data_IF_546789671620
#
_entry.id   IF_546789671620
#
_cell.length_a   1.000
_cell.length_b   1.000
_cell.length_c   1.000
_cell.angle_alpha   90.00
_cell.angle_beta   90.00
_cell.angle_gamma   90.00
#
_symmetry.space_group_name_H-M   'P 1'
#
loop_
_entity.id
_entity.type
_entity.pdbx_description
1 polymer ?
#
# COMPACT_ATOMS: atom_id res chain seq x y z
N UNK A 1 17.63 -17.18 -60.94
CA UNK A 1 16.73 -16.30 -59.95
C UNK A 1 17.65 -15.58 -58.66
N UNK A 2 17.38 -14.66 -58.76
CA UNK A 2 18.18 -13.43 -57.40
C UNK A 2 17.61 -13.24 -56.24
N UNK A 3 18.15 -13.77 -55.58
CA UNK A 3 18.03 -13.83 -54.02
C UNK A 3 19.05 -13.18 -52.67
N UNK A 4 18.81 -12.38 -51.89
CA UNK A 4 19.23 -12.11 -50.81
C UNK A 4 19.19 -12.50 -50.09
N UNK A 5 19.48 -13.42 -49.02
CA UNK A 5 20.07 -13.63 -47.43
C UNK A 5 19.82 -12.53 -46.55
N UNK A 6 18.45 -12.64 -45.87
CA UNK A 6 18.56 -11.74 -44.48
C UNK A 6 19.50 -12.27 -43.75
N UNK A 7 20.11 -11.06 -42.90
CA UNK A 7 20.80 -11.38 -41.55
C UNK A 7 19.61 -11.73 -40.65
N UNK A 8 19.93 -12.80 -39.73
CA UNK A 8 19.18 -12.99 -38.63
C UNK A 8 20.06 -12.71 -37.31
N UNK A 9 19.14 -11.48 -36.74
CA UNK A 9 20.36 -11.32 -35.14
C UNK A 9 19.40 -12.03 -34.04
N UNK A 10 20.61 -13.02 -33.49
CA UNK A 10 20.38 -14.06 -32.73
C UNK A 10 19.62 -12.88 -31.21
N UNK A 11 18.50 -13.32 -30.80
CA UNK A 11 17.98 -12.20 -29.32
C UNK A 11 19.16 -12.88 -28.55
N UNK A 12 19.54 -12.81 -27.67
CA UNK A 12 20.29 -13.13 -26.39
C UNK A 12 19.90 -12.84 -24.99
N UNK A 13 19.31 -13.17 -24.64
CA UNK A 13 18.74 -12.69 -23.14
C UNK A 13 19.81 -12.70 -22.11
N UNK A 14 20.66 -11.81 -21.31
CA UNK A 14 21.35 -11.46 -20.85
C UNK A 14 20.97 -11.58 -19.29
N UNK A 15 21.82 -12.57 -18.46
CA UNK A 15 21.40 -13.30 -17.18
C UNK A 15 22.52 -12.94 -16.28
N UNK A 16 21.97 -12.64 -14.93
CA UNK A 16 23.21 -12.39 -14.02
C UNK A 16 22.68 -13.22 -12.41
N UNK A 17 23.33 -13.84 -11.98
CA UNK A 17 22.77 -14.32 -10.50
C UNK A 17 23.63 -13.72 -9.38
N UNK A 18 22.98 -13.48 -8.28
CA UNK A 18 23.36 -13.17 -6.87
C UNK A 18 23.74 -14.67 -6.28
N UNK A 19 24.98 -14.48 -5.35
CA UNK A 19 25.37 -15.95 -5.22
C UNK A 19 25.20 -16.17 -3.70
N UNK A 20 24.75 -15.16 -3.01
CA UNK A 20 25.10 -15.18 -1.95
C UNK A 20 26.32 -14.12 -0.92
N UNK A 21 27.06 -13.62 -2.53
CA UNK A 21 28.59 -12.78 -2.12
C UNK A 21 28.53 -11.67 -3.07
N UNK A 22 28.15 -12.13 -4.50
CA UNK A 22 28.47 -10.92 -5.44
C UNK A 22 27.75 -11.63 -6.54
N UNK A 23 27.69 -10.57 -7.70
CA UNK A 23 26.49 -10.54 -8.99
C UNK A 23 27.66 -10.95 -9.56
N UNK A 24 27.57 -12.18 -10.72
CA UNK A 24 27.84 -12.61 -11.88
C UNK A 24 26.97 -12.88 -13.69
N UNK A 25 27.55 -12.03 -14.24
CA UNK A 25 29.21 -11.90 -14.93
C UNK A 25 29.12 -10.42 -14.13
N UNK A 26 28.12 -9.85 -14.07
CA UNK A 26 28.20 -7.93 -13.39
C UNK A 26 26.78 -7.91 -12.63
N UNK A 27 26.70 -7.26 -11.82
CA UNK A 27 25.32 -6.50 -11.39
C UNK A 27 24.17 -6.40 -12.66
N UNK A 28 23.12 -6.28 -12.24
CA UNK A 28 21.96 -6.22 -12.77
C UNK A 28 21.79 -4.82 -13.22
N UNK A 29 20.95 -4.73 -14.42
CA UNK A 29 20.28 -3.19 -14.59
C UNK A 29 19.18 -3.77 -15.46
N UNK A 30 18.42 -2.75 -16.01
CA UNK A 30 17.00 -2.88 -16.74
C UNK A 30 16.75 -3.89 -17.69
N UNK A 31 17.93 -4.41 -18.44
CA UNK A 31 18.23 -4.81 -19.67
C UNK A 31 18.70 -6.33 -19.29
N UNK A 32 18.88 -6.62 -18.36
CA UNK A 32 18.72 -7.91 -17.89
C UNK A 32 17.92 -8.94 -16.56
N UNK A 33 18.14 -10.37 -16.75
CA UNK A 33 17.35 -10.97 -15.66
C UNK A 33 18.29 -11.03 -14.55
N UNK A 34 17.93 -10.67 -13.50
CA UNK A 34 18.61 -11.02 -12.34
C UNK A 34 17.54 -11.93 -11.52
N UNK A 35 18.84 -13.10 -11.30
CA UNK A 35 19.01 -14.14 -10.39
C UNK A 35 19.10 -14.06 -9.02
N UNK A 36 18.48 -14.77 -7.66
CA UNK A 36 18.76 -15.08 -6.76
C UNK A 36 18.78 -16.14 -6.48
N UNK A 37 20.11 -16.12 -6.36
CA UNK A 37 20.64 -17.40 -6.17
C UNK A 37 21.27 -17.94 -4.53
N UNK A 38 21.16 -16.86 -3.78
CA UNK A 38 21.41 -17.02 -2.38
C UNK A 38 21.54 -15.55 -1.88
N UNK A 39 21.12 -15.41 -0.51
CA UNK A 39 20.28 -14.76 0.41
C UNK A 39 21.07 -13.17 -0.11
N UNK A 40 20.20 -12.70 -0.13
CA UNK A 40 20.46 -11.04 -0.30
C UNK A 40 19.69 -9.68 0.55
N UNK A 41 20.19 -9.51 1.23
CA UNK A 41 19.80 -8.30 1.98
C UNK A 41 20.50 -6.95 1.49
N UNK A 42 19.69 -5.90 1.36
CA UNK A 42 20.18 -4.84 0.47
C UNK A 42 21.15 -4.09 1.27
N UNK A 43 20.68 -3.85 2.71
CA UNK A 43 21.05 -3.23 3.80
C UNK A 43 22.57 -3.38 4.26
N UNK A 44 22.72 -4.63 4.34
CA UNK A 44 23.86 -5.48 4.77
C UNK A 44 25.05 -6.29 3.67
N UNK A 45 24.13 -5.93 1.99
CA UNK A 45 25.35 -6.41 1.15
C UNK A 45 26.93 -6.55 1.32
N UNK A 46 27.16 -7.54 0.91
CA UNK A 46 29.06 -7.52 1.00
C UNK A 46 29.51 -6.95 -0.24
N UNK A 47 28.43 -6.76 -1.39
CA UNK A 47 29.42 -6.02 -2.36
C UNK A 47 28.99 -4.33 -2.35
N UNK A 48 28.48 -3.81 -1.26
CA UNK A 48 28.23 -2.30 -1.16
C UNK A 48 27.22 -2.12 -2.14
N UNK A 49 26.45 -2.69 -2.82
CA UNK A 49 25.18 -2.46 -3.09
C UNK A 49 23.66 -2.29 -2.80
N UNK A 50 23.56 -1.28 -2.34
CA UNK A 50 22.18 -1.01 -1.66
C UNK A 50 20.49 -1.40 -2.54
N UNK A 51 20.55 -1.28 -3.73
CA UNK A 51 19.68 -0.84 -4.81
C UNK A 51 20.17 -1.38 -6.09
N UNK A 52 19.39 -2.06 -6.59
CA UNK A 52 19.01 -2.41 -8.08
C UNK A 52 18.19 -2.59 -9.24
N UNK A 53 17.99 -2.60 -10.37
CA UNK A 53 17.24 -2.63 -11.24
C UNK A 53 17.32 -3.96 -12.03
N UNK A 54 16.72 -4.57 -12.92
CA UNK A 54 16.13 -6.04 -13.74
C UNK A 54 15.09 -5.32 -14.60
N UNK A 55 15.72 -6.03 -15.86
CA UNK A 55 14.59 -6.75 -16.69
C UNK A 55 13.29 -7.55 -16.39
N UNK A 56 13.62 -8.65 -15.72
CA UNK A 56 12.93 -9.58 -14.68
C UNK A 56 13.76 -9.87 -13.79
N UNK A 57 13.25 -10.22 -12.68
CA UNK A 57 13.52 -10.78 -11.57
C UNK A 57 13.33 -12.50 -11.26
N UNK A 58 14.23 -13.65 -10.89
CA UNK A 58 13.82 -14.48 -10.40
C UNK A 58 14.11 -14.72 -8.94
N UNK A 59 13.71 -14.69 -7.99
CA UNK A 59 13.87 -15.62 -6.78
C UNK A 59 13.64 -17.12 -6.40
N UNK A 60 15.16 -17.75 -6.45
CA UNK A 60 15.04 -19.32 -6.24
C UNK A 60 14.79 -19.33 -4.38
N UNK A 61 14.30 -20.74 -4.90
CA UNK A 61 13.67 -21.68 -4.11
C UNK A 61 14.93 -21.65 -2.76
N UNK A 62 14.46 -21.25 -1.44
CA UNK A 62 15.54 -21.51 -0.20
C UNK A 62 16.32 -20.06 0.08
N UNK A 63 16.30 -18.97 -0.97
CA UNK A 63 16.71 -18.37 -0.57
C UNK A 63 15.67 -16.73 -0.51
N UNK A 64 16.16 -15.53 0.57
CA UNK A 64 15.17 -14.29 0.40
C UNK A 64 16.02 -13.19 -0.48
N UNK A 65 15.02 -12.49 -0.41
CA UNK A 65 15.22 -11.29 -1.23
C UNK A 65 14.93 -10.10 0.05
N UNK A 66 15.81 -9.46 0.75
CA UNK A 66 14.94 -8.24 1.66
C UNK A 66 15.56 -6.99 1.16
N UNK A 67 14.58 -6.37 1.21
CA UNK A 67 14.29 -5.09 0.73
C UNK A 67 14.24 -3.95 2.43
N UNK A 68 15.29 -3.34 2.59
CA UNK A 68 15.49 -2.15 3.22
C UNK A 68 14.95 -0.68 3.55
N UNK A 69 15.17 -0.42 4.78
CA UNK A 69 14.62 1.35 4.72
C UNK A 69 15.70 2.01 4.18
N UNK A 70 14.84 2.48 2.72
CA UNK A 70 15.32 3.85 2.19
C UNK A 70 16.63 3.47 0.34
N UNK A 71 16.15 1.90 0.75
CA UNK A 71 16.18 0.30 -0.24
C UNK A 71 15.16 0.52 -1.34
N UNK A 72 15.64 0.40 -2.66
CA UNK A 72 14.75 -0.15 -3.91
C UNK A 72 15.29 -1.29 -4.47
N UNK A 73 14.09 -2.02 -5.61
CA UNK A 73 14.41 -2.80 -6.40
C UNK A 73 13.35 -2.62 -7.63
N UNK A 74 13.75 -1.81 -8.67
CA UNK A 74 12.84 -1.69 -9.89
C UNK A 74 12.94 -2.77 -10.64
N UNK A 75 11.99 -3.48 -11.32
CA UNK A 75 11.69 -4.65 -12.28
C UNK A 75 10.75 -4.16 -13.43
N UNK A 76 11.67 -4.33 -14.59
CA UNK A 76 10.60 -3.64 -15.73
C UNK A 76 9.51 -4.58 -16.23
N UNK A 77 9.27 -5.95 -16.02
CA UNK A 77 8.63 -6.66 -16.44
C UNK A 77 8.00 -7.28 -15.27
N UNK A 78 8.43 -9.13 -15.39
CA UNK A 78 8.25 -10.06 -14.64
C UNK A 78 8.69 -10.38 -13.21
N UNK A 79 7.89 -10.14 -11.84
CA UNK A 79 8.75 -10.62 -10.92
C UNK A 79 8.14 -12.73 -10.30
N UNK A 80 9.02 -13.58 -10.68
CA UNK A 80 8.69 -14.49 -10.46
C UNK A 80 9.42 -15.24 -8.88
N UNK A 81 9.00 -15.56 -8.12
CA UNK A 81 9.62 -16.10 -6.54
C UNK A 81 9.02 -17.49 -6.44
N UNK A 82 10.33 -17.81 -6.28
CA UNK A 82 10.10 -19.26 -5.54
C UNK A 82 10.68 -19.24 -4.25
N UNK A 83 11.33 -18.58 -3.94
CA UNK A 83 11.75 -18.41 -2.73
C UNK A 83 10.90 -17.20 -1.73
N UNK A 84 11.70 -16.32 -1.59
CA UNK A 84 10.95 -15.25 -0.57
C UNK A 84 11.60 -13.69 -0.90
N UNK A 85 10.69 -13.13 -0.63
CA UNK A 85 10.83 -11.39 -0.96
C UNK A 85 9.98 -10.68 -0.04
N UNK A 86 11.13 -9.73 1.34
CA UNK A 86 10.60 -8.94 2.07
C UNK A 86 11.11 -7.90 1.96
N UNK A 87 10.04 -6.51 1.88
CA UNK A 87 9.96 -5.47 1.96
C UNK A 87 10.09 -4.53 3.08
N UNK A 88 10.81 -4.01 3.60
CA UNK A 88 10.19 -2.99 4.93
C UNK A 88 9.57 -2.04 5.05
N UNK A 89 9.45 -0.74 5.80
CA UNK A 89 8.39 -0.11 5.85
C UNK A 89 8.46 1.42 4.95
N UNK A 90 10.01 1.11 4.60
CA UNK A 90 10.12 2.68 3.73
C UNK A 90 11.24 2.13 2.09
N UNK A 91 10.92 0.56 2.17
CA UNK A 91 11.13 -0.06 1.30
C UNK A 91 10.17 -0.17 0.05
N UNK A 92 11.43 -0.62 -1.37
CA UNK A 92 10.40 -0.29 -2.49
C UNK A 92 10.47 -1.19 -3.49
N UNK A 93 9.39 -2.09 -3.76
CA UNK A 93 9.61 -2.72 -4.55
C UNK A 93 8.57 -2.27 -5.87
N UNK A 94 9.40 -2.18 -6.55
CA UNK A 94 8.56 -1.12 -7.80
C UNK A 94 8.75 -2.80 -9.73
N UNK A 95 7.64 -2.35 -9.93
CA UNK A 95 7.47 -2.76 -10.90
C UNK A 95 6.96 -1.64 -11.90
N UNK A 96 7.60 -1.82 -13.64
CA UNK A 96 7.83 -0.87 -14.31
C UNK A 96 6.75 -0.62 -15.27
N UNK A 97 6.56 -1.84 -16.41
CA UNK A 97 5.64 -2.27 -17.26
C UNK A 97 4.17 -2.60 -16.79
N UNK A 98 3.38 -2.00 -17.07
CA UNK A 98 2.04 -2.36 -16.46
C UNK A 98 1.33 -3.56 -16.65
N UNK A 99 1.92 -4.52 -17.89
CA UNK A 99 1.92 -5.88 -18.31
C UNK A 99 2.57 -6.75 -17.28
N UNK A 100 3.47 -6.62 -16.30
CA UNK A 100 4.58 -7.15 -15.66
C UNK A 100 3.52 -7.63 -14.80
N UNK A 101 3.81 -9.00 -14.14
CA UNK A 101 3.20 -10.04 -13.19
C UNK A 101 4.48 -10.38 -12.09
N UNK A 102 3.84 -10.51 -11.31
CA UNK A 102 4.45 -10.84 -9.88
C UNK A 102 3.12 -12.40 -9.39
N UNK A 103 4.52 -13.06 -9.41
CA UNK A 103 4.01 -14.66 -9.18
C UNK A 103 4.56 -15.57 -8.16
N UNK A 104 3.92 -15.81 -7.23
CA UNK A 104 4.43 -17.08 -5.97
C UNK A 104 4.36 -18.28 -7.07
N UNK A 105 5.34 -18.83 -7.58
CA UNK A 105 5.35 -19.48 -8.55
C UNK A 105 5.53 -21.14 -7.94
N UNK A 106 5.10 -20.99 -6.46
CA UNK A 106 5.11 -22.82 -5.79
C UNK A 106 4.94 -22.30 -4.14
N UNK A 107 4.30 -23.21 -3.10
CA UNK A 107 3.42 -23.57 -2.01
C UNK A 107 4.49 -22.99 -1.25
N UNK A 108 6.01 -22.82 -1.28
CA UNK A 108 6.39 -22.25 -0.20
C UNK A 108 7.03 -20.77 -0.36
N UNK A 109 6.99 -20.41 -2.06
CA UNK A 109 7.14 -18.84 -2.04
C UNK A 109 6.32 -18.14 -1.10
N UNK A 110 6.72 -16.87 -0.80
CA UNK A 110 6.36 -16.11 0.01
C UNK A 110 6.81 -14.81 -0.40
N UNK A 111 5.94 -13.67 -0.02
CA UNK A 111 6.28 -12.25 -0.02
C UNK A 111 5.65 -11.48 0.63
N UNK A 112 6.48 -11.02 2.10
CA UNK A 112 6.34 -9.82 3.06
C UNK A 112 6.31 -8.65 2.90
N UNK A 113 5.70 -7.24 3.08
CA UNK A 113 5.66 -6.21 3.32
C UNK A 113 5.12 -6.04 4.69
N UNK A 114 6.34 -5.09 5.17
CA UNK A 114 6.35 -4.40 6.94
C UNK A 114 6.69 -3.07 7.12
N UNK A 115 4.73 -2.70 7.74
CA UNK A 115 4.49 -1.39 7.84
C UNK A 115 4.52 -1.22 9.13
N UNK A 116 5.28 0.06 9.68
CA UNK A 116 5.00 0.17 10.93
C UNK A 116 4.12 1.83 11.02
N UNK A 117 3.26 1.86 11.76
CA UNK A 117 2.87 3.45 12.38
C UNK A 117 3.72 4.47 12.19
N UNK A 118 3.16 5.47 12.53
CA UNK A 118 3.59 6.47 13.29
C UNK A 118 3.64 6.57 14.72
N UNK A 119 4.90 6.98 15.48
CA UNK A 119 4.35 7.11 17.20
C UNK A 119 3.24 7.35 17.38
N UNK A 120 2.36 6.26 18.13
CA UNK A 120 0.93 6.38 18.13
C UNK A 120 0.94 7.44 19.80
N UNK A 121 0.51 8.56 19.90
CA UNK A 121 0.43 8.57 21.28
C UNK A 121 -1.01 7.86 21.81
N UNK A 122 -2.18 8.14 20.78
CA UNK A 122 -3.16 6.97 22.06
C UNK A 122 -3.69 5.62 21.00
N UNK A 123 -3.55 4.74 22.08
CA UNK A 123 -4.61 3.09 21.11
C UNK A 123 -5.44 3.67 20.01
N UNK A 124 -6.08 4.49 20.48
CA UNK A 124 -7.49 5.47 19.70
C UNK A 124 -7.20 5.96 18.47
N UNK A 125 -5.86 6.57 18.32
CA UNK A 125 -5.30 7.17 16.86
C UNK A 125 -5.51 6.26 15.53
N UNK A 126 -5.96 6.52 14.62
CA UNK A 126 -6.35 5.67 13.22
C UNK A 126 -5.26 5.72 12.72
N UNK A 127 -4.82 4.56 12.24
CA UNK A 127 -4.08 4.52 11.03
C UNK A 127 -4.58 4.12 9.64
N UNK A 128 -4.35 4.67 8.62
CA UNK A 128 -4.90 4.32 7.51
C UNK A 128 -3.75 3.19 6.62
N UNK A 129 -4.92 2.23 6.08
CA UNK A 129 -4.04 1.30 5.59
C UNK A 129 -4.78 0.67 4.30
N UNK A 130 -3.89 0.02 3.57
CA UNK A 130 -4.73 -0.18 1.90
C UNK A 130 -3.77 -1.85 1.88
N UNK A 131 -4.03 -2.52 0.88
CA UNK A 131 -3.27 -3.93 0.66
C UNK A 131 -2.73 -3.74 -0.07
N UNK A 132 -1.48 -4.32 -0.32
CA UNK A 132 -0.12 -4.34 -1.33
C UNK A 132 -0.82 -5.91 -1.94
N UNK A 133 -1.58 -6.43 -1.43
CA UNK A 133 -1.47 -8.04 -2.13
C UNK A 133 -3.08 -8.35 -2.59
N UNK A 134 -2.84 -9.17 -3.42
CA UNK A 134 -4.19 -9.31 -4.30
C UNK A 134 -4.93 -9.79 -3.65
N UNK A 135 -5.16 -10.87 -2.25
CA UNK A 135 -6.18 -11.24 -1.26
C UNK A 135 -6.00 -11.03 0.32
N UNK A 136 -5.45 -9.98 0.71
CA UNK A 136 -5.08 -9.64 1.82
C UNK A 136 -6.09 -9.66 3.02
N UNK A 137 -6.50 -10.84 4.33
CA UNK A 137 -7.60 -10.19 4.78
C UNK A 137 -7.26 -9.77 6.32
N UNK A 138 -8.47 -8.58 6.54
CA UNK A 138 -8.28 -7.66 7.52
C UNK A 138 -7.89 -8.15 8.76
N UNK A 139 -8.54 -9.43 9.16
CA UNK A 139 -8.00 -10.30 10.30
C UNK A 139 -6.36 -10.54 10.53
N UNK A 140 -5.79 -10.87 9.58
CA UNK A 140 -4.48 -11.49 9.59
C UNK A 140 -3.44 -10.31 8.98
N UNK A 141 -3.63 -9.34 8.45
CA UNK A 141 -3.45 -7.96 8.00
C UNK A 141 -3.14 -6.83 9.10
N UNK A 142 -4.62 -6.79 9.61
CA UNK A 142 -4.87 -5.46 10.97
C UNK A 142 -4.45 -6.42 12.13
N UNK A 143 -4.29 -7.50 12.46
CA UNK A 143 -4.22 -8.41 13.44
C UNK A 143 -4.02 -7.84 14.96
N UNK A 144 -3.01 -7.01 14.85
CA UNK A 144 -2.49 -5.81 16.24
C UNK A 144 -3.83 -4.79 16.41
N UNK A 145 -4.91 -4.86 15.51
CA UNK A 145 -6.11 -3.75 15.49
C UNK A 145 -7.45 -4.07 16.46
N UNK A 146 -7.98 -3.74 17.03
CA UNK A 146 -9.24 -4.77 17.91
C UNK A 146 -10.08 -5.11 16.52
N UNK A 147 -10.85 -5.59 16.73
CA UNK A 147 -11.89 -6.37 15.26
C UNK A 147 -12.72 -5.04 14.92
N UNK A 148 -13.16 -4.56 16.42
CA UNK A 148 -14.47 -3.36 16.33
C UNK A 148 -13.63 -1.74 15.95
N UNK A 149 -12.53 -2.19 15.37
CA UNK A 149 -12.13 -0.33 15.42
C UNK A 149 -10.72 -0.56 14.14
N UNK A 150 -11.61 -1.36 12.68
CA UNK A 150 -11.49 -1.11 11.77
C UNK A 150 -12.58 -1.11 11.08
N UNK A 151 -12.04 -0.25 9.93
CA UNK A 151 -13.61 0.23 8.91
C UNK A 151 -12.72 0.70 7.93
N UNK A 152 -13.86 0.46 6.97
CA UNK A 152 -13.85 1.20 5.60
C UNK A 152 -14.77 2.47 5.40
N UNK A 153 -14.57 3.29 4.42
CA UNK A 153 -15.51 4.61 3.87
C UNK A 153 -16.39 3.69 3.16
N UNK A 154 -18.22 4.24 3.88
CA UNK A 154 -18.92 3.79 2.36
C UNK A 154 -19.28 5.41 1.94
N UNK A 155 -18.44 5.51 0.69
CA UNK A 155 -19.48 7.03 0.12
C UNK A 155 -20.56 6.87 -0.40
N UNK A 156 -21.18 6.25 -0.49
CA UNK A 156 -22.81 6.11 -0.66
C UNK A 156 -23.57 6.75 0.37
N UNK A 157 -23.27 5.96 1.50
CA UNK A 157 -23.49 6.55 2.71
C UNK A 157 -23.59 7.95 2.97
N UNK A 158 -22.29 8.70 2.66
CA UNK A 158 -22.14 9.96 3.01
C UNK A 158 -23.16 10.92 2.82
N UNK A 159 -23.55 11.92 3.61
CA UNK A 159 -24.67 12.91 3.34
C UNK A 159 -24.37 13.90 4.09
N UNK A 160 -24.13 15.13 3.43
CA UNK A 160 -23.89 16.70 4.37
C UNK A 160 -24.39 17.55 4.04
N UNK A 161 -25.64 17.50 4.24
CA UNK A 161 -26.68 18.65 4.07
C UNK A 161 -27.20 19.71 5.29
N UNK A 162 -26.60 19.10 6.66
CA UNK A 162 -26.66 19.80 7.94
C UNK A 162 -25.09 20.31 8.28
N UNK A 163 -25.08 21.25 9.37
CA UNK A 163 -23.95 21.27 9.86
C UNK A 163 -24.02 21.62 11.42
N UNK A 164 -23.98 21.08 12.18
CA UNK A 164 -23.79 21.00 13.27
C UNK A 164 -23.65 22.11 14.55
N UNK A 165 -24.24 22.91 15.36
CA UNK A 165 -23.85 23.45 16.23
C UNK A 165 -23.00 23.09 17.37
N UNK A 166 -21.96 23.04 17.24
CA UNK A 166 -20.72 22.67 17.93
C UNK A 166 -20.93 21.42 19.07
N UNK A 167 -21.83 20.20 17.90
CA UNK A 167 -21.43 18.86 18.74
C UNK A 167 -22.63 19.32 19.74
N UNK A 168 -23.74 20.43 20.07
CA UNK A 168 -24.72 20.08 20.73
C UNK A 168 -25.80 19.24 20.63
N UNK A 169 -25.89 18.12 19.23
CA UNK A 169 -27.16 17.37 18.52
C UNK A 169 -28.51 18.66 17.88
N UNK A 170 -27.52 20.04 17.73
CA UNK A 170 -28.55 21.15 17.17
C UNK A 170 -27.96 21.24 15.76
N UNK A 171 -28.46 21.22 14.80
CA UNK A 171 -28.56 21.46 13.31
C UNK A 171 -29.01 22.34 12.91
N UNK A 172 -28.17 22.79 11.60
CA UNK A 172 -28.80 24.14 11.11
C UNK A 172 -28.07 23.63 8.94
N UNK A 173 -29.32 23.91 8.14
CA UNK A 173 -28.84 23.33 6.58
C UNK A 173 -27.84 24.77 6.26
N UNK A 174 -26.40 23.70 5.63
CA UNK A 174 -25.43 23.62 5.51
C UNK A 174 -25.01 22.46 5.60
N UNK A 175 -23.24 22.84 5.12
CA UNK A 175 -22.00 21.48 4.90
C UNK A 175 -21.19 21.75 5.86
N UNK A 176 -20.62 20.68 6.78
CA UNK A 176 -19.19 20.83 7.22
C UNK A 176 -18.18 19.53 7.25
N UNK A 177 -18.42 18.69 6.28
CA UNK A 177 -18.09 17.81 6.00
C UNK A 177 -17.89 16.68 7.04
N UNK A 178 -19.02 16.29 7.25
CA UNK A 178 -19.30 15.41 8.38
C UNK A 178 -20.65 14.70 8.02
N UNK A 179 -20.53 13.54 8.02
CA UNK A 179 -21.93 12.58 7.61
C UNK A 179 -23.62 13.32 8.38
N UNK A 180 -24.86 13.75 8.18
CA UNK A 180 -25.45 13.49 8.71
C UNK A 180 -25.77 12.71 9.68
N UNK A 181 -25.96 11.20 9.09
CA UNK A 181 -26.69 10.39 8.91
C UNK A 181 -25.74 9.68 10.63
N UNK A 182 -23.60 9.69 10.50
CA UNK A 182 -22.68 8.92 10.74
C UNK A 182 -22.73 7.48 10.43
N UNK A 183 -23.40 7.21 9.42
CA UNK A 183 -23.34 5.80 9.00
C UNK A 183 -22.50 5.52 7.87
N UNK A 184 -21.64 6.51 7.28
CA UNK A 184 -20.76 6.09 6.46
C UNK A 184 -19.03 5.72 7.04
N UNK A 185 -18.76 5.65 8.13
CA UNK A 185 -17.86 4.65 8.45
C UNK A 185 -18.33 3.39 8.93
N UNK A 186 -18.04 1.89 7.82
CA UNK A 186 -18.68 0.71 8.51
C UNK A 186 -17.79 0.02 8.73
N UNK A 187 -17.75 -0.31 10.15
CA UNK A 187 -17.18 -1.40 10.64
C UNK A 187 -17.12 -2.79 10.14
N UNK A 188 -15.27 -2.85 9.43
CA UNK A 188 -15.38 -4.20 9.01
C UNK A 188 -14.27 -5.28 9.39
N UNK A 189 -14.50 -5.82 10.83
CA UNK A 189 -14.14 -6.88 11.24
C UNK A 189 -13.17 -7.93 10.91
N UNK A 190 -13.44 -8.70 9.40
CA UNK A 190 -12.78 -9.53 8.90
C UNK A 190 -12.88 -9.38 7.35
N UNK A 191 -12.48 -10.43 6.56
CA UNK A 191 -12.60 -10.71 5.25
C UNK A 191 -11.43 -9.69 4.29
N UNK A 192 -11.92 -9.86 2.78
CA UNK A 192 -10.63 -9.09 2.28
C UNK A 192 -10.91 -8.05 2.20
N UNK A 193 -9.29 -7.64 2.35
CA UNK A 193 -9.09 -6.17 1.75
C UNK A 193 -8.93 -5.66 0.35
N UNK A 194 -9.91 -5.12 -0.31
CA UNK A 194 -9.76 -4.91 -1.51
C UNK A 194 -8.66 -4.13 -1.69
N UNK A 195 -8.10 -4.19 -3.44
CA UNK A 195 -6.56 -3.20 -3.72
C UNK A 195 -7.06 -2.08 -4.12
N UNK A 196 -6.66 -0.95 -3.85
CA UNK A 196 -7.08 0.49 -3.67
C UNK A 196 -8.01 0.92 -3.36
N UNK A 197 -8.69 0.25 -1.90
CA UNK A 197 -9.64 0.30 -1.23
C UNK A 197 -8.68 0.88 0.09
N UNK A 198 -8.80 2.11 0.69
CA UNK A 198 -8.42 2.77 1.72
C UNK A 198 -9.27 2.23 3.16
N UNK A 199 -8.54 1.29 4.38
CA UNK A 199 -8.81 1.49 5.60
C UNK A 199 -8.51 1.96 6.79
N UNK A 200 -9.46 2.23 7.78
CA UNK A 200 -9.18 3.06 8.97
C UNK A 200 -9.01 2.21 10.34
N UNK A 201 -8.10 1.93 10.88
CA UNK A 201 -8.17 1.19 12.06
C UNK A 201 -6.95 1.68 13.24
N UNK A 202 -7.01 1.47 14.46
CA UNK A 202 -6.19 1.68 15.52
C UNK A 202 -5.61 0.48 16.11
N UNK A 203 -4.77 0.99 17.22
CA UNK A 203 -4.26 -0.14 17.48
C UNK A 203 -5.46 -0.69 18.36
N UNK A 204 -4.79 -1.71 19.52
CA UNK A 204 -5.49 -2.56 20.19
C UNK A 204 -4.57 -2.14 21.44
N UNK A 205 -5.79 -1.61 22.41
CA UNK A 205 -5.63 -0.52 23.93
C UNK A 205 -4.65 -1.84 24.58
N UNK A 206 -4.66 -3.08 24.37
CA UNK A 206 -3.49 -4.61 25.06
C UNK A 206 -2.55 -4.50 24.60
N UNK A 207 -1.33 -3.62 25.61
CA UNK A 207 -0.19 -3.75 25.27
C UNK A 207 -0.04 -2.90 24.25
N UNK A 208 -0.83 -1.82 24.38
CA UNK A 208 -0.45 -0.16 23.77
C UNK A 208 0.50 0.67 24.58
N UNK A 209 1.68 1.46 24.13
CA UNK A 209 2.65 1.93 25.23
C UNK A 209 2.38 3.43 24.11
N UNK A 210 2.35 4.58 24.73
CA UNK A 210 2.37 5.63 23.98
C UNK A 210 3.52 6.12 23.33
N UNK A 211 3.71 6.45 22.12
CA UNK A 211 5.03 6.80 21.72
C UNK A 211 5.11 6.06 21.09
N UNK A 212 5.38 4.31 20.92
CA UNK A 212 5.62 3.61 20.34
C UNK A 212 4.91 3.44 18.90
N UNK A 213 6.04 3.12 17.79
CA UNK A 213 5.27 2.07 16.68
C UNK A 213 4.66 1.03 16.77
N UNK A 214 4.25 0.49 16.01
CA UNK A 214 3.75 -0.87 15.86
C UNK A 214 3.49 -1.02 14.39
N UNK A 215 3.90 -2.16 14.39
CA UNK A 215 4.34 -3.12 13.46
C UNK A 215 2.98 -3.80 12.76
N UNK A 216 2.89 -3.76 11.04
CA UNK A 216 1.55 -4.23 10.75
C UNK A 216 2.41 -5.16 9.58
N UNK A 217 1.94 -6.42 9.32
CA UNK A 217 2.23 -7.36 8.43
C UNK A 217 1.68 -7.67 7.57
N UNK A 218 2.28 -7.53 5.85
CA UNK A 218 1.11 -8.07 4.52
C UNK A 218 2.25 -9.10 4.06
N UNK A 219 1.45 -10.79 4.87
CA UNK A 219 2.38 -11.35 4.21
C UNK A 219 1.44 -12.27 3.27
N UNK A 220 2.15 -12.38 2.00
CA UNK A 220 1.28 -13.67 1.24
C UNK A 220 2.07 -14.62 0.87
N UNK A 221 1.67 -16.00 0.49
CA UNK A 221 1.64 -17.05 0.11
C UNK A 221 0.24 -17.38 -0.91
N UNK A 222 0.84 -18.43 -1.55
CA UNK A 222 -0.38 -18.99 -2.85
C UNK A 222 -0.91 -19.76 -1.92
N UNK A 223 -1.36 -19.94 -0.40
CA UNK A 223 -2.52 -20.60 0.35
C UNK A 223 -3.15 -19.41 1.07
N UNK A 224 -3.03 -18.05 1.45
CA UNK A 224 -3.43 -16.93 1.89
C UNK A 224 -2.27 -15.41 1.91
N UNK A 225 -3.51 -14.59 1.50
CA UNK A 225 -2.65 -12.97 0.77
C UNK A 225 -3.15 -12.94 -0.19
N UNK A 226 -2.16 -13.91 -0.86
CA UNK A 226 -2.25 -14.10 -2.51
C UNK A 226 -0.50 -12.57 -2.72
N UNK A 227 -0.59 -12.68 -3.92
CA UNK A 227 0.75 -12.23 -4.90
C UNK A 227 1.13 -10.74 -4.05
N UNK A 228 1.91 -9.82 -4.62
CA UNK A 228 1.79 -8.32 -4.01
C UNK A 228 0.95 -8.07 -5.42
N UNK A 229 0.47 -6.72 -5.38
CA UNK A 229 -0.59 -6.09 -6.75
C UNK A 229 0.30 -5.62 -7.21
N UNK A 230 0.40 -5.55 -8.96
CA UNK A 230 1.07 -5.08 -10.08
C UNK A 230 0.18 -4.61 -11.05
N UNK A 231 0.45 -4.10 -11.84
CA UNK A 231 0.16 -3.49 -13.03
C UNK A 231 -1.20 -2.13 -12.41
N UNK A 232 -2.21 -1.92 -13.55
CA UNK A 232 -3.59 -0.61 -12.95
C UNK A 232 -4.25 -1.46 -11.97
N UNK A 233 -4.23 -0.69 -11.24
CA UNK A 233 -5.64 -1.49 -10.01
C UNK A 233 -6.98 0.13 -10.08
N UNK A 234 -7.61 -0.35 -10.61
CA UNK A 234 -8.86 0.70 -10.67
C UNK A 234 -9.77 0.07 -9.40
N UNK A 235 -10.31 1.23 -8.60
CA UNK A 235 -10.99 1.59 -7.47
C UNK A 235 -12.41 2.33 -7.92
N UNK A 236 -13.37 2.02 -7.66
CA UNK A 236 -14.82 2.79 -7.93
C UNK A 236 -14.32 4.10 -6.95
N UNK A 237 -14.88 5.07 -7.87
CA UNK A 237 -14.65 6.02 -6.96
C UNK A 237 -16.46 6.60 -6.97
N UNK A 238 -17.51 6.70 -6.06
CA UNK A 238 -18.35 7.06 -5.55
C UNK A 238 -18.86 8.86 -5.73
N UNK A 239 -19.40 8.86 -6.70
CA UNK A 239 -19.79 10.74 -7.15
C UNK A 239 -21.53 10.58 -7.60
N UNK A 240 -21.94 11.73 -6.12
CA UNK A 240 -23.54 11.68 -6.29
C UNK A 240 -23.55 13.29 -7.03
N UNK A 241 -24.14 13.32 -8.44
CA UNK A 241 -24.11 14.27 -9.05
C UNK A 241 -25.57 15.39 -8.56
N UNK A 242 -26.13 15.29 -7.22
CA UNK A 242 -27.39 15.45 -7.59
C UNK A 242 -26.83 16.36 -6.09
N UNK A 243 -25.72 16.31 -5.84
CA UNK A 243 -25.38 17.15 -4.24
C UNK A 243 -24.22 18.13 -4.81
N UNK A 244 -24.50 19.43 -3.99
CA UNK A 244 -23.35 20.19 -4.10
C UNK A 244 -22.27 20.12 -2.72
N UNK A 245 -21.70 19.16 -2.03
CA UNK A 245 -20.89 19.18 -1.43
C UNK A 245 -19.61 17.95 -1.77
N UNK A 246 -18.90 17.90 -0.95
CA UNK A 246 -17.34 16.83 -1.33
C UNK A 246 -17.94 15.59 -1.61
N UNK A 247 -17.61 14.47 -2.85
CA UNK A 247 -18.01 13.02 -2.89
C UNK A 247 -16.82 12.76 -2.22
N UNK A 248 -16.79 12.28 -0.62
CA UNK A 248 -15.68 11.67 -0.05
C UNK A 248 -15.03 10.39 -0.58
N UNK A 249 -14.17 10.45 -0.66
CA UNK A 249 -13.84 8.56 -1.33
C UNK A 249 -12.64 7.89 -0.25
N UNK A 250 -12.66 6.93 -0.09
CA UNK A 250 -11.00 6.72 0.58
C UNK A 250 -10.69 5.32 0.02
N UNK A 251 -9.72 5.88 -0.69
CA UNK A 251 -8.65 4.97 -1.34
C UNK A 251 -7.50 4.87 -0.95
N UNK A 252 -6.28 3.81 -1.20
CA UNK A 252 -5.65 3.28 -0.37
C UNK A 252 -4.20 3.00 -1.63
N UNK A 253 -2.77 3.13 -1.63
CA UNK A 253 -1.88 2.74 -2.42
C UNK A 253 -1.93 0.88 -2.35
N UNK A 254 -2.00 0.97 -3.27
CA UNK A 254 -2.47 -1.15 -3.44
C UNK A 254 -1.40 -1.67 -3.68
N UNK A 255 0.40 -1.08 -3.80
CA UNK A 255 1.53 -1.24 -3.84
C UNK A 255 2.55 -1.65 -3.17
N UNK A 256 3.50 -2.28 -3.31
CA UNK A 256 4.60 -2.96 -2.05
C UNK A 256 5.96 -1.42 -2.34
N UNK A 257 5.11 -0.17 -2.57
CA UNK A 257 6.08 0.76 -3.08
C UNK A 257 5.37 1.62 -2.97
N UNK A 258 5.98 3.23 -3.35
CA UNK A 258 5.54 4.58 -2.79
C UNK A 258 4.93 4.56 -4.16
N UNK A 259 3.76 5.38 -4.20
CA UNK A 259 3.21 5.86 -5.91
C UNK A 259 3.71 7.54 -5.59
N UNK A 260 3.83 7.79 -7.72
CA UNK A 260 4.25 9.33 -7.30
C UNK A 260 3.06 9.23 -7.72
N UNK A 261 2.95 11.20 -6.13
CA UNK A 261 1.89 11.68 -6.56
C UNK A 261 1.71 12.35 -8.09
N UNK A 262 2.71 13.02 -8.30
CA UNK A 262 2.28 13.41 -10.02
C UNK A 262 1.53 12.97 -10.99
N UNK A 263 2.31 11.70 -11.27
CA UNK A 263 1.79 10.83 -12.13
C UNK A 263 0.53 10.40 -11.18
N UNK A 264 0.07 9.94 -10.03
CA UNK A 264 -1.09 9.89 -10.37
C UNK A 264 -2.23 10.84 -10.64
N UNK A 265 -1.97 11.56 -9.88
CA UNK A 265 -3.12 13.19 -10.20
C UNK A 265 -3.02 13.23 -11.54
N UNK A 266 -2.12 13.26 -12.67
CA UNK A 266 -1.93 13.37 -14.49
C UNK A 266 -2.44 12.48 -14.61
N UNK A 267 -2.85 11.20 -14.28
CA UNK A 267 -3.72 9.89 -14.90
C UNK A 267 -4.81 9.92 -14.38
N UNK A 268 -5.43 10.34 -13.70
CA UNK A 268 -6.91 10.14 -12.93
C UNK A 268 -7.12 12.16 -12.63
N UNK A 269 -6.97 13.34 -13.60
CA UNK A 269 -7.26 14.59 -13.52
C UNK A 269 -8.32 15.00 -13.96
N UNK A 270 -9.09 14.06 -14.74
CA UNK A 270 -10.79 14.25 -15.22
C UNK A 270 -11.60 13.85 -13.58
N UNK A 271 -10.88 13.49 -12.61
CA UNK A 271 -11.89 12.67 -11.25
C UNK A 271 -11.33 13.63 -9.97
N UNK A 272 -9.90 13.89 -10.12
CA UNK A 272 -9.40 14.21 -8.60
C UNK A 272 -8.86 15.71 -8.99
N UNK A 273 -9.34 17.01 -7.56
CA UNK A 273 -8.94 18.15 -8.18
C UNK A 273 -7.03 18.06 -7.68
N UNK A 274 -6.08 17.33 -7.33
CA UNK A 274 -5.09 17.52 -6.95
C UNK A 274 -4.49 17.60 -5.52
N UNK A 275 -5.26 18.08 -4.92
CA UNK A 275 -4.45 17.99 -3.63
C UNK A 275 -4.47 16.52 -2.23
N UNK A 276 -3.29 16.94 -1.95
CA UNK A 276 -2.69 15.40 -0.63
C UNK A 276 -3.32 16.61 0.62
N UNK A 277 -4.00 15.49 1.20
CA UNK A 277 -3.92 15.87 3.13
C UNK A 277 -3.33 14.53 3.61
N UNK A 278 -2.46 14.95 4.88
CA UNK A 278 -1.79 13.89 5.43
C UNK A 278 -2.54 13.95 6.97
N UNK A 279 -2.52 12.64 7.52
CA UNK A 279 -3.26 12.84 8.60
C UNK A 279 -2.36 12.30 9.73
N UNK A 280 -2.26 13.50 11.05
CA UNK A 280 -1.33 13.51 11.89
C UNK A 280 -1.65 12.95 13.45
N UNK A 281 -3.28 13.25 13.91
CA UNK A 281 -3.66 13.06 15.05
C UNK A 281 -3.14 13.94 16.16
N UNK A 282 -2.33 14.98 15.92
CA UNK A 282 -1.57 15.61 16.55
C UNK A 282 -2.48 16.30 17.89
N UNK A 283 -4.00 17.03 17.20
CA UNK A 283 -4.64 16.76 18.61
C UNK A 283 -5.33 16.23 19.04
N UNK A 284 -5.62 16.06 20.58
CA UNK A 284 -6.31 15.71 21.65
C UNK A 284 -8.03 15.24 21.27
N UNK A 285 -8.26 14.80 21.27
CA UNK A 285 -9.94 14.47 20.64
C UNK A 285 -10.84 15.17 22.11
N UNK A 286 -11.70 15.61 21.18
CA UNK A 286 -12.59 17.06 22.54
C UNK A 286 -13.72 16.80 22.14
N UNK A 287 -14.84 17.25 22.98
CA UNK A 287 -16.64 17.00 23.01
C UNK A 287 -17.14 18.47 22.29
N UNK A 288 -16.07 19.35 22.13
CA UNK A 288 -16.17 20.40 20.96
C UNK A 288 -16.26 20.35 20.20
N UNK A 289 -15.12 19.60 19.59
CA UNK A 289 -15.03 19.03 18.04
C UNK A 289 -16.35 18.43 17.33
N UNK A 290 -16.68 19.29 16.45
CA UNK A 290 -17.68 18.76 15.36
C UNK A 290 -17.53 17.04 14.93
N UNK A 291 -18.61 16.10 14.69
CA UNK A 291 -18.36 14.99 14.81
C UNK A 291 -19.91 13.72 15.27
N UNK A 292 -19.79 12.80 14.62
CA UNK A 292 -21.32 11.83 15.00
C UNK A 292 -20.73 11.20 16.23
N UNK A 293 -19.48 11.15 17.22
CA UNK A 293 -19.15 10.80 18.37
C UNK A 293 -19.16 11.67 19.66
N UNK A 294 -19.15 11.39 20.88
CA UNK A 294 -19.19 12.19 22.22
C UNK A 294 -17.78 13.29 21.98
N UNK A 295 -16.44 12.48 21.84
CA UNK A 295 -15.42 13.29 21.43
C UNK A 295 -14.42 12.72 20.18
N UNK A 296 -14.66 14.01 19.45
CA UNK A 296 -14.22 13.70 18.42
C UNK A 296 -13.02 14.36 18.04
N UNK A 297 -11.75 13.62 16.66
CA UNK A 297 -11.03 14.58 16.01
C UNK A 297 -10.81 15.96 15.59
N UNK A 298 -10.14 16.85 15.57
CA UNK A 298 -10.02 18.00 15.14
C UNK A 298 -10.03 17.89 13.51
N UNK A 299 -10.92 17.93 12.82
CA UNK A 299 -11.05 18.89 11.23
C UNK A 299 -9.25 19.34 10.88
N UNK A 300 -8.85 19.85 11.81
CA UNK A 300 -7.63 20.18 11.67
C UNK A 300 -6.67 19.20 11.49
N UNK A 301 -6.52 18.04 11.83
CA UNK A 301 -5.66 16.91 12.05
C UNK A 301 -4.90 16.68 10.78
N UNK A 302 -5.61 17.24 9.74
CA UNK A 302 -5.43 16.89 8.08
C UNK A 302 -4.51 18.12 8.23
N UNK A 303 -3.48 17.41 7.80
CA UNK A 303 -2.38 18.45 7.01
C UNK A 303 -2.65 18.91 5.49
N UNK A 304 -3.29 20.05 4.87
CA UNK A 304 -2.14 20.13 3.65
C UNK A 304 -1.00 19.91 3.18
#
# INVERSE_FOLDING_TARGET
>A
TCYQASNAVRLTVDVVTWDGSSWSPTAPDNTKVAIIDGDYDLVTSPNGETSFSACNLLINNGNELSIGNGEYVSVENNIIVDGEVYVETQGSLVQVQDSGTFTLNNPSAKNTLSKSTAPLQFWYDYTYWSSPLEDAQIETALAFSRASRRYYFDASLFNDTLVEVGNTGTFNPGQDDIDDEGDDWVVQSTGKMDPGTGYAATHDNIGFVSGNQYQYIFEGTQANGGAFNTGDIYTNIFIDPSVSYNNWNLIGNPYPCAINAIEFFNDNSTLLEGTLYLWSSDTNVDPNNSGNQGLNFSQNDYAQ
#
